data_IF_386294584151
#
_entry.id   IF_386294584151
#
_cell.length_a   1.000
_cell.length_b   1.000
_cell.length_c   1.000
_cell.angle_alpha   90.00
_cell.angle_beta   90.00
_cell.angle_gamma   90.00
#
_symmetry.space_group_name_H-M   'P 1'
#
loop_
_entity.id
_entity.type
_entity.pdbx_description
1 polymer ?
#
# COMPACT_ATOMS: atom_id res chain seq x y z
N UNK A 1 -1.50 33.60 -5.17
CA UNK A 1 -2.21 32.30 -6.00
C UNK A 1 -2.01 30.98 -4.95
N UNK A 2 -1.03 30.47 -4.48
CA UNK A 2 -0.35 29.42 -4.04
C UNK A 2 -1.13 29.29 -2.32
N UNK A 3 -1.61 30.01 -1.64
CA UNK A 3 -2.36 29.99 -0.43
C UNK A 3 -3.60 29.48 -0.58
N UNK A 4 -4.35 29.76 -2.18
CA UNK A 4 -5.89 29.67 -2.33
C UNK A 4 -5.61 27.87 -2.22
N UNK A 5 -4.86 27.37 -2.95
CA UNK A 5 -4.48 25.99 -3.58
C UNK A 5 -4.05 25.23 -2.41
N UNK A 6 -3.79 25.19 -0.93
CA UNK A 6 -3.57 24.70 0.00
C UNK A 6 -4.36 24.42 0.57
N UNK A 7 -5.28 25.71 0.93
CA UNK A 7 -6.71 25.60 1.47
C UNK A 7 -7.90 24.73 0.82
N UNK A 8 -7.66 24.47 -0.42
CA UNK A 8 -8.81 23.59 -1.52
C UNK A 8 -8.12 22.01 -1.09
N UNK A 9 -7.20 22.00 -1.20
CA UNK A 9 -6.23 20.31 -1.00
C UNK A 9 -6.80 20.31 0.77
N UNK A 10 -6.64 20.81 1.71
CA UNK A 10 -7.64 20.50 2.98
C UNK A 10 -9.28 20.45 3.35
N UNK A 11 -9.42 21.29 1.91
CA UNK A 11 -11.14 21.26 2.25
C UNK A 11 -12.09 19.68 2.02
N UNK A 12 -11.23 18.78 0.88
CA UNK A 12 -11.66 17.83 0.22
C UNK A 12 -11.36 16.07 1.29
N UNK A 13 -11.22 16.63 2.48
CA UNK A 13 -10.70 15.92 3.65
C UNK A 13 -12.11 15.50 4.35
N UNK A 14 -13.05 16.01 4.47
CA UNK A 14 -13.73 16.31 5.41
C UNK A 14 -15.33 16.31 5.18
N UNK A 15 -15.58 15.01 4.45
CA UNK A 15 -16.79 14.22 4.80
C UNK A 15 -16.78 12.64 5.60
N UNK A 16 -17.82 12.89 6.68
CA UNK A 16 -17.80 12.00 7.81
C UNK A 16 -17.87 10.51 7.07
N UNK A 17 -17.19 9.28 6.99
CA UNK A 17 -17.21 8.34 6.75
C UNK A 17 -18.91 7.39 7.43
N UNK A 18 -19.56 6.38 6.28
CA UNK A 18 -20.30 5.89 6.49
C UNK A 18 -19.68 4.29 7.06
N UNK A 19 -19.55 3.44 7.88
CA UNK A 19 -18.69 2.47 8.10
C UNK A 19 -18.96 1.62 6.80
N UNK A 20 -17.62 1.56 5.78
CA UNK A 20 -17.69 1.10 4.61
C UNK A 20 -16.79 -0.28 5.47
N UNK A 21 -16.64 -1.76 5.20
CA UNK A 21 -16.00 -2.62 4.96
C UNK A 21 -15.00 -2.16 4.66
N UNK A 22 -13.41 -2.55 4.73
CA UNK A 22 -12.58 -2.16 3.73
C UNK A 22 -11.21 -3.12 4.02
N UNK A 23 -10.82 -3.23 2.74
CA UNK A 23 -9.88 -3.94 2.94
C UNK A 23 -8.39 -3.04 3.40
N UNK A 24 -7.40 -3.82 4.02
CA UNK A 24 -6.46 -2.79 4.77
C UNK A 24 -5.26 -3.06 3.40
N UNK A 25 -5.12 -1.63 3.63
CA UNK A 25 -4.01 -0.80 3.04
C UNK A 25 -2.52 -1.62 2.28
N UNK A 26 -2.35 -2.85 3.19
CA UNK A 26 -1.02 -3.26 2.88
C UNK A 26 -1.16 -4.74 1.98
N UNK A 27 -1.12 -5.04 1.09
CA UNK A 27 -0.62 -5.59 0.05
C UNK A 27 0.32 -6.13 -1.10
N UNK A 28 0.55 -5.03 -1.28
CA UNK A 28 1.52 -4.86 -2.55
C UNK A 28 2.83 -4.03 -2.21
N UNK A 29 4.12 -4.51 -2.83
CA UNK A 29 5.59 -3.92 -2.71
C UNK A 29 6.25 -5.12 -1.62
N UNK A 30 6.79 -5.85 -2.01
CA UNK A 30 7.62 -6.87 -0.73
C UNK A 30 8.60 -5.63 0.09
N UNK A 31 9.20 -4.65 -0.55
CA UNK A 31 10.02 -3.40 -0.32
C UNK A 31 9.43 -3.06 1.01
N UNK A 32 8.07 -2.65 0.85
CA UNK A 32 7.18 -1.78 1.52
C UNK A 32 6.66 -2.68 2.69
N UNK A 33 6.23 -4.05 2.55
CA UNK A 33 5.50 -4.56 3.34
C UNK A 33 7.29 -5.23 4.39
N UNK A 34 8.57 -5.25 4.12
CA UNK A 34 9.29 -5.12 4.90
C UNK A 34 9.67 -4.05 5.79
N UNK A 35 9.22 -2.57 5.41
CA UNK A 35 9.23 -1.64 6.09
C UNK A 35 7.81 -1.64 6.91
N UNK A 36 7.03 -2.46 6.97
CA UNK A 36 5.88 -2.57 7.89
C UNK A 36 4.44 -1.21 6.88
N UNK A 37 5.15 -1.54 5.79
CA UNK A 37 4.02 -0.08 5.10
C UNK A 37 3.96 1.14 5.78
N UNK A 38 5.26 1.40 6.03
CA UNK A 38 5.62 3.00 5.92
C UNK A 38 6.36 3.39 4.97
N UNK A 39 6.00 3.71 3.88
CA UNK A 39 6.26 3.62 1.99
C UNK A 39 5.68 5.26 1.47
N UNK A 40 4.43 5.14 1.49
CA UNK A 40 3.82 6.95 1.27
C UNK A 40 4.98 7.57 0.81
N UNK A 41 6.06 8.19 1.93
CA UNK A 41 6.92 9.11 1.33
C UNK A 41 8.13 8.06 1.00
N UNK A 42 7.99 7.58 0.92
CA UNK A 42 9.52 6.59 0.21
C UNK A 42 9.42 6.06 -1.66
N UNK A 43 7.96 5.60 -1.55
CA UNK A 43 7.96 4.84 -2.71
C UNK A 43 8.14 5.38 -4.17
N UNK A 44 9.43 4.94 -3.96
CA UNK A 44 10.64 5.60 -5.05
C UNK A 44 10.90 4.05 -6.19
N UNK A 45 10.03 3.18 -6.38
CA UNK A 45 10.30 2.16 -7.20
C UNK A 45 8.87 2.00 -7.82
N UNK A 46 8.35 0.78 -9.03
CA UNK A 46 7.47 0.55 -9.42
C UNK A 46 5.99 0.70 -9.04
N UNK A 47 6.16 -0.09 -7.54
CA UNK A 47 5.10 0.11 -6.60
C UNK A 47 4.28 1.30 -6.10
N UNK A 48 4.76 2.48 -6.53
CA UNK A 48 4.66 3.77 -6.33
C UNK A 48 3.56 3.99 -6.71
N UNK A 49 2.76 3.55 -7.91
CA UNK A 49 1.58 3.23 -8.26
C UNK A 49 0.24 2.88 -7.46
N UNK A 50 0.86 2.09 -6.37
CA UNK A 50 -0.24 1.80 -5.11
C UNK A 50 0.08 2.54 -3.90
N UNK A 51 1.28 3.06 -3.87
CA UNK A 51 1.57 3.26 -2.89
C UNK A 51 1.57 4.78 -2.52
N UNK A 52 2.23 5.76 -3.49
CA UNK A 52 2.02 7.22 -3.54
C UNK A 52 2.41 7.30 -5.32
N UNK A 53 1.13 7.37 -6.09
CA UNK A 53 1.55 7.57 -7.55
C UNK A 53 2.59 8.82 -7.80
N UNK A 54 2.71 9.98 -6.53
CA UNK A 54 3.49 10.96 -7.16
C UNK A 54 5.12 10.29 -6.93
N UNK A 55 5.35 9.87 -6.14
CA UNK A 55 6.79 8.82 -6.41
C UNK A 55 7.19 8.56 -7.97
N UNK A 56 6.68 8.12 -8.50
CA UNK A 56 7.05 7.73 -9.95
C UNK A 56 7.83 9.38 -10.31
N UNK A 57 7.26 10.22 -10.33
CA UNK A 57 7.64 11.06 -10.81
C UNK A 57 8.71 12.34 -10.05
N UNK A 58 8.61 11.59 -8.71
CA UNK A 58 9.77 12.11 -7.67
C UNK A 58 10.95 11.46 -7.46
N UNK A 59 11.21 9.85 -8.06
CA UNK A 59 11.60 9.32 -7.18
C UNK A 59 12.39 8.64 -8.27
N UNK A 60 12.19 8.36 -10.09
CA UNK A 60 12.48 7.30 -10.74
C UNK A 60 13.28 8.10 -12.09
N UNK A 61 14.69 7.90 -12.05
CA UNK A 61 15.40 8.38 -13.14
C UNK A 61 15.05 7.69 -13.99
N UNK A 62 15.05 6.03 -14.17
CA UNK A 62 14.96 5.18 -14.98
C UNK A 62 13.52 4.47 -14.80
N UNK A 63 13.67 3.49 -16.01
CA UNK A 63 12.54 2.65 -15.84
C UNK A 63 12.60 1.33 -14.61
N UNK A 64 11.60 0.78 -13.98
CA UNK A 64 11.73 0.10 -13.47
C UNK A 64 10.86 -0.76 -13.29
N UNK A 65 11.19 -2.33 -13.52
CA UNK A 65 9.54 -3.54 -13.50
C UNK A 65 9.63 -4.24 -12.04
N UNK A 66 8.87 -4.89 -11.38
CA UNK A 66 8.45 -5.42 -10.19
C UNK A 66 7.26 -6.61 -10.99
N UNK A 67 7.92 -7.50 -10.37
CA UNK A 67 6.71 -8.80 -10.49
C UNK A 67 7.39 -9.61 -8.95
N UNK A 68 6.05 -10.00 -8.66
CA UNK A 68 5.85 -9.88 -6.88
C UNK A 68 4.93 -11.05 -6.76
N UNK A 69 5.34 -11.99 -6.08
CA UNK A 69 4.23 -12.95 -5.27
C UNK A 69 4.05 -13.13 -3.95
N UNK A 70 2.59 -13.40 -3.27
CA UNK A 70 2.85 -13.43 -1.48
C UNK A 70 2.21 -14.75 -1.15
N UNK A 71 2.07 -14.92 0.07
CA UNK A 71 1.86 -16.17 0.23
C UNK A 71 0.28 -16.29 0.59
N UNK A 72 -0.67 -14.74 0.78
CA UNK A 72 -2.08 -15.03 0.30
C UNK A 72 -2.48 -15.18 -1.45
N UNK A 73 -1.39 -16.08 -2.19
CA UNK A 73 -1.64 -15.83 -3.69
C UNK A 73 -1.86 -14.64 -4.07
N UNK A 74 -1.68 -13.56 -3.54
CA UNK A 74 -1.59 -12.08 -4.41
C UNK A 74 -0.20 -12.06 -5.53
N UNK A 75 -0.68 -11.44 -6.44
CA UNK A 75 0.65 -11.28 -7.41
C UNK A 75 0.57 -9.77 -7.94
N UNK A 76 1.29 -9.02 -8.13
CA UNK A 76 1.75 -8.04 -8.67
C UNK A 76 2.60 -7.53 -10.00
N UNK A 77 2.58 -7.10 -10.84
CA UNK A 77 3.22 -6.59 -11.93
C UNK A 77 2.96 -5.13 -12.47
N UNK A 78 4.29 -4.40 -12.30
CA UNK A 78 4.10 -2.97 -12.25
C UNK A 78 6.04 -2.81 -12.82
N UNK A 79 5.52 -1.52 -14.06
CA UNK A 79 6.11 -0.60 -14.67
C UNK A 79 5.91 0.42 -14.45
N UNK A 80 7.48 1.00 -14.08
CA UNK A 80 7.61 2.35 -13.46
C UNK A 80 8.55 3.03 -14.55
N UNK A 81 8.31 4.54 -14.99
CA UNK A 81 8.77 5.17 -15.51
C UNK A 81 9.05 6.60 -14.93
N UNK A 82 9.95 7.71 -15.38
CA UNK A 82 9.33 8.98 -14.65
C UNK A 82 7.92 9.72 -15.17
N UNK A 83 7.30 9.87 -14.17
CA UNK A 83 6.20 10.52 -14.24
C UNK A 83 5.05 9.69 -15.04
N UNK A 84 5.24 7.94 -15.05
CA UNK A 84 4.48 7.28 -16.22
C UNK A 84 4.33 5.75 -14.95
N UNK A 85 3.46 5.26 -15.12
CA UNK A 85 3.22 3.52 -14.78
C UNK A 85 2.32 3.35 -15.18
N UNK A 86 2.38 1.64 -14.78
CA UNK A 86 1.26 0.58 -15.66
C UNK A 86 1.23 -0.24 -14.62
N UNK A 87 0.50 -0.50 -14.26
CA UNK A 87 0.33 -1.67 -13.11
C UNK A 87 -0.88 -2.81 -13.28
N UNK A 88 -0.54 -3.65 -12.65
CA UNK A 88 -1.51 -4.94 -12.38
C UNK A 88 -1.08 -5.60 -10.84
N UNK A 89 -2.24 -5.68 -10.36
CA UNK A 89 -2.33 -6.22 -8.82
C UNK A 89 -3.59 -7.10 -9.09
N UNK A 90 -3.58 -8.36 -8.37
CA UNK A 90 -4.37 -9.40 -7.78
C UNK A 90 -4.08 -9.51 -6.83
N UNK A 91 -5.28 -9.27 -5.70
CA UNK A 91 -5.51 -9.16 -4.15
C UNK A 91 -6.40 -10.27 -4.08
N UNK A 92 -5.85 -11.07 -2.92
CA UNK A 92 -7.02 -12.02 -2.57
C UNK A 92 -7.53 -11.17 -1.09
N UNK A 93 -8.82 -11.57 -1.17
CA UNK A 93 -9.64 -10.50 -0.31
C UNK A 93 -10.53 -11.65 0.61
N UNK A 94 -9.62 -11.90 1.65
CA UNK A 94 -10.15 -13.11 2.06
C UNK A 94 -10.85 -13.13 3.37
N UNK A 95 -11.80 -11.99 3.54
CA UNK A 95 -12.56 -11.47 4.65
C UNK A 95 -13.16 -10.75 4.38
N UNK A 96 -14.10 -9.83 3.73
CA UNK A 96 -15.52 -9.22 3.69
C UNK A 96 -16.24 -10.44 4.02
N UNK A 97 -16.76 -10.41 5.63
CA UNK A 97 -18.00 -10.86 5.93
C UNK A 97 -18.99 -9.77 5.44
N UNK A 98 -20.39 -10.54 4.81
CA UNK A 98 -21.83 -9.45 4.84
C UNK A 98 -21.74 -9.30 6.26
N UNK A 99 -22.27 -8.35 6.58
CA UNK A 99 -22.93 -7.86 7.26
C UNK A 99 -24.15 -8.63 8.63
N UNK A 100 -25.00 -9.36 6.63
CA UNK A 100 -25.99 -10.01 7.20
C UNK A 100 -25.94 -11.33 7.72
N UNK A 101 -24.61 -12.17 7.79
CA UNK A 101 -24.35 -13.31 8.48
C UNK A 101 -24.52 -13.65 9.89
N UNK A 102 -24.82 -12.57 10.59
CA UNK A 102 -25.33 -13.01 12.43
C UNK A 102 -26.52 -13.50 12.60
N UNK A 103 -27.53 -13.11 11.34
CA UNK A 103 -29.02 -13.17 11.44
C UNK A 103 -29.17 -14.36 11.46
N UNK A 104 -28.68 -15.35 10.73
CA UNK A 104 -28.86 -16.86 10.22
C UNK A 104 -28.32 -17.60 11.21
N UNK A 105 -28.60 -17.80 12.20
CA UNK A 105 -28.57 -18.85 13.78
C UNK A 105 -27.44 -19.69 14.00
N UNK A 106 -25.97 -18.80 13.54
CA UNK A 106 -24.82 -19.52 13.92
C UNK A 106 -24.40 -18.89 15.32
N UNK A 107 -24.50 -19.83 16.43
CA UNK A 107 -24.06 -19.11 18.04
C UNK A 107 -22.79 -18.94 18.04
N UNK A 108 -21.41 -18.94 17.62
CA UNK A 108 -20.74 -18.21 17.59
C UNK A 108 -19.36 -18.49 16.79
N UNK A 109 -18.59 -17.55 16.41
CA UNK A 109 -17.86 -17.12 15.73
C UNK A 109 -16.61 -18.49 15.25
N UNK A 110 -16.76 -18.98 15.92
CA UNK A 110 -15.71 -20.43 16.69
C UNK A 110 -16.22 -21.90 15.65
N UNK A 111 -17.51 -21.51 15.09
CA UNK A 111 -18.20 -23.08 14.92
C UNK A 111 -17.86 -22.95 13.04
N UNK A 112 -18.05 -21.48 13.09
CA UNK A 112 -17.83 -21.28 11.03
C UNK A 112 -16.39 -21.86 10.68
N UNK A 113 -15.24 -21.26 11.86
CA UNK A 113 -13.72 -21.65 11.49
C UNK A 113 -13.88 -23.52 11.86
N UNK A 114 -14.19 -23.91 12.62
CA UNK A 114 -14.48 -25.26 13.13
C UNK A 114 -14.77 -26.32 11.74
N UNK A 115 -15.65 -25.68 10.78
CA UNK A 115 -16.32 -26.24 9.61
C UNK A 115 -15.45 -26.09 8.79
N UNK A 116 -14.80 -25.41 8.50
CA UNK A 116 -13.56 -26.00 7.57
C UNK A 116 -14.26 -25.01 6.23
N UNK A 117 -15.65 -24.56 6.26
CA UNK A 117 -16.33 -23.57 5.12
C UNK A 117 -15.62 -22.06 5.17
N UNK A 118 -14.36 -22.33 5.23
CA UNK A 118 -13.92 -20.62 4.72
C UNK A 118 -14.76 -20.07 3.56
N UNK A 119 -15.65 -19.20 3.53
CA UNK A 119 -15.55 -18.23 2.72
C UNK A 119 -14.71 -17.97 1.05
N UNK A 120 -14.87 -18.67 0.18
CA UNK A 120 -13.82 -18.68 -0.61
C UNK A 120 -13.45 -16.92 -0.96
N UNK A 121 -12.20 -17.05 -0.89
CA UNK A 121 -11.74 -15.78 -1.79
C UNK A 121 -11.70 -14.99 -2.34
N UNK A 122 -12.51 -14.07 -2.03
CA UNK A 122 -12.39 -13.26 -3.51
C UNK A 122 -11.33 -12.52 -4.10
N UNK A 123 -11.14 -12.82 -5.24
CA UNK A 123 -10.14 -11.88 -6.00
C UNK A 123 -10.66 -10.43 -6.77
N UNK A 124 -9.44 -9.61 -6.09
CA UNK A 124 -9.88 -8.45 -6.86
C UNK A 124 -8.45 -7.83 -7.71
N UNK A 125 -8.73 -8.04 -9.18
CA UNK A 125 -7.74 -7.75 -9.95
C UNK A 125 -7.94 -6.11 -10.66
N UNK A 126 -7.07 -5.50 -10.34
CA UNK A 126 -6.95 -4.14 -10.29
C UNK A 126 -5.83 -4.11 -11.65
N UNK A 127 -6.37 -3.27 -12.60
CA UNK A 127 -5.42 -2.44 -13.93
C UNK A 127 -5.00 -1.44 -13.55
N UNK A 128 -3.99 -0.49 -13.49
CA UNK A 128 -3.89 0.91 -13.23
C UNK A 128 -2.77 1.52 -14.29
N UNK A 129 -2.94 3.12 -14.77
CA UNK A 129 -2.40 3.93 -15.21
C UNK A 129 -1.69 5.11 -14.15
N UNK A 130 -0.86 5.44 -14.27
CA UNK A 130 -0.49 6.30 -13.88
C UNK A 130 0.28 7.47 -14.04
N UNK A 131 -0.04 8.67 -14.00
CA UNK A 131 0.11 9.75 -14.55
C UNK A 131 0.95 10.88 -13.33
N UNK A 132 2.13 11.45 -13.79
CA UNK A 132 2.97 12.53 -12.61
C UNK A 132 2.94 13.62 -13.19
N UNK A 133 3.23 14.61 -12.37
CA UNK A 133 3.47 15.60 -12.74
C UNK A 133 4.64 16.99 -11.74
N UNK A 134 5.08 17.54 -12.17
CA UNK A 134 5.98 18.24 -11.27
C UNK A 134 5.38 19.64 -11.63
N UNK A 135 4.60 20.08 -10.07
CA UNK A 135 3.44 21.55 -10.55
C UNK A 135 5.23 22.83 -9.46
N UNK A 136 5.92 22.22 -8.43
CA UNK A 136 6.74 23.32 -8.35
C UNK A 136 8.15 22.16 -8.11
N UNK A 137 8.98 22.98 -7.93
CA UNK A 137 10.65 22.29 -7.51
C UNK A 137 10.26 21.33 -6.71
N UNK A 138 9.80 21.40 -5.43
CA UNK A 138 9.71 20.50 -4.76
C UNK A 138 8.17 19.35 -4.46
N UNK A 139 7.44 19.59 -5.49
CA UNK A 139 6.34 18.86 -5.18
C UNK A 139 5.81 18.63 -6.78
N UNK A 140 5.36 17.05 -6.73
CA UNK A 140 5.11 16.30 -7.49
C UNK A 140 3.49 15.89 -7.31
N UNK A 141 2.53 15.82 -8.02
CA UNK A 141 1.43 15.25 -8.04
C UNK A 141 0.80 14.35 -9.00
N UNK A 142 0.27 13.10 -9.07
CA UNK A 142 0.13 12.51 -9.72
C UNK A 142 -1.61 11.69 -9.24
N UNK A 143 -1.99 11.03 -10.25
CA UNK A 143 -3.24 10.39 -10.30
C UNK A 143 -2.88 8.94 -10.58
N UNK A 144 -3.43 7.98 -10.20
CA UNK A 144 -3.73 6.47 -10.82
C UNK A 144 -5.20 5.96 -11.56
N UNK A 145 -5.19 6.21 -12.63
CA UNK A 145 -6.60 5.92 -13.06
C UNK A 145 -6.52 4.02 -12.90
N UNK A 146 -7.57 3.53 -12.30
CA UNK A 146 -7.77 1.92 -12.48
C UNK A 146 -8.72 1.61 -12.44
N UNK A 147 -9.27 0.42 -13.34
CA UNK A 147 -10.01 -1.00 -13.35
C UNK A 147 -10.38 -1.43 -12.03
N UNK A 148 -11.42 -1.86 -11.58
CA UNK A 148 -11.02 -2.39 -10.24
C UNK A 148 -12.48 -3.84 -10.78
N UNK A 149 -11.80 -5.05 -11.17
CA UNK A 149 -12.23 -6.26 -11.82
C UNK A 149 -12.52 -7.12 -10.70
N UNK A 150 -13.51 -7.54 -10.41
CA UNK A 150 -14.55 -8.55 -8.92
C UNK A 150 -15.42 -9.36 -9.87
N UNK A 151 -15.05 -10.91 -9.72
CA UNK A 151 -16.16 -11.83 -10.30
C UNK A 151 -16.36 -11.15 -11.76
N UNK A 152 -17.74 -10.79 -11.95
CA UNK A 152 -18.19 -10.17 -13.28
C UNK A 152 -18.36 -8.90 -13.51
N UNK A 153 -17.63 -7.79 -12.55
CA UNK A 153 -17.78 -6.62 -12.13
C UNK A 153 -17.32 -6.11 -12.79
N UNK A 154 -16.93 -4.76 -13.07
CA UNK A 154 -15.38 -3.88 -13.54
C UNK A 154 -15.75 -2.30 -13.30
N UNK A 155 -15.49 -2.07 -12.20
CA UNK A 155 -15.72 -0.63 -11.73
C UNK A 155 -14.54 0.47 -12.01
N UNK A 156 -14.43 1.56 -12.98
CA UNK A 156 -13.47 2.53 -12.87
C UNK A 156 -12.84 3.61 -11.47
N UNK A 157 -11.72 3.65 -11.16
CA UNK A 157 -11.87 4.06 -9.65
C UNK A 157 -10.45 5.31 -10.18
N UNK A 158 -9.96 6.09 -8.87
CA UNK A 158 -9.23 6.84 -8.87
C UNK A 158 -8.42 7.18 -7.63
N UNK A 159 -7.08 6.85 -7.85
CA UNK A 159 -6.20 7.30 -6.67
C UNK A 159 -5.00 8.59 -7.05
N UNK A 160 -4.79 9.22 -6.07
CA UNK A 160 -4.32 10.38 -6.07
C UNK A 160 -3.05 10.71 -5.13
N UNK A 161 -2.08 11.29 -5.68
CA UNK A 161 -0.79 11.21 -5.19
C UNK A 161 -0.13 12.72 -4.86
N UNK A 162 0.36 12.75 -3.72
CA UNK A 162 1.25 14.11 -3.62
C UNK A 162 2.54 13.66 -2.65
N UNK A 163 3.86 14.63 -3.24
CA UNK A 163 4.81 14.21 -2.51
C UNK A 163 5.72 15.28 -2.83
N UNK A 164 6.07 15.92 -1.55
CA UNK A 164 6.76 17.08 -1.42
C UNK A 164 8.20 16.69 -1.02
N UNK A 165 9.57 17.12 -1.89
CA UNK A 165 11.25 16.57 -1.27
C UNK A 165 11.65 18.01 -1.04
N UNK A 166 12.29 18.16 0.20
CA UNK A 166 13.11 19.11 0.95
C UNK A 166 14.45 18.50 1.29
N UNK A 167 15.13 18.68 0.25
CA UNK A 167 16.75 18.21 0.72
C UNK A 167 16.56 16.34 1.14
N UNK A 168 17.29 15.61 1.94
CA UNK A 168 16.23 14.67 2.56
C UNK A 168 15.43 14.28 3.00
N UNK A 169 14.60 15.23 2.99
CA UNK A 169 13.04 15.46 4.12
C UNK A 169 12.21 15.13 2.61
N UNK A 170 11.39 14.46 2.86
CA UNK A 170 10.05 13.95 1.76
C UNK A 170 8.92 13.69 2.83
N UNK A 171 7.84 14.14 2.39
CA UNK A 171 6.07 14.07 2.14
C UNK A 171 5.14 13.79 1.80
N UNK A 172 4.60 12.82 1.80
CA UNK A 172 3.87 12.15 1.46
C UNK A 172 2.41 11.84 1.62
N UNK A 173 1.12 12.33 0.45
CA UNK A 173 -0.20 11.94 1.14
C UNK A 173 -0.73 11.10 -0.49
N UNK A 174 -1.47 10.19 -0.14
CA UNK A 174 -1.80 9.82 -0.95
C UNK A 174 -3.91 9.37 -0.48
N UNK A 175 -4.32 9.67 -1.60
CA UNK A 175 -6.02 8.96 -1.55
C UNK A 175 -6.18 7.74 -2.15
N UNK A 176 -6.64 6.92 -1.73
CA UNK A 176 -6.71 5.65 -3.07
C UNK A 176 -8.33 5.14 -2.76
N UNK A 177 -8.82 4.58 -4.02
CA UNK A 177 -10.35 4.21 -4.00
C UNK A 177 -11.37 5.29 -3.85
N UNK A 178 -10.67 6.75 -4.42
CA UNK A 178 -11.16 7.91 -4.00
C UNK A 178 -13.31 7.92 -4.54
N UNK A 179 -13.47 7.26 -5.60
CA UNK A 179 -14.87 7.01 -6.07
C UNK A 179 -15.47 6.05 -5.26
N UNK A 180 -15.04 4.99 -4.00
CA UNK A 180 -15.90 4.10 -3.23
C UNK A 180 -16.24 2.72 -4.20
N UNK A 181 -15.38 2.05 -5.03
CA UNK A 181 -16.66 1.36 -6.09
C UNK A 181 -16.95 0.32 -4.93
N UNK A 182 -18.28 0.16 -5.48
CA UNK A 182 -18.78 -1.35 -4.97
C UNK A 182 -19.11 -2.22 -5.82
N UNK A 183 -18.94 -3.61 -5.18
CA UNK A 183 -19.40 -5.02 -5.73
C UNK A 183 -20.70 -5.67 -5.39
N UNK A 184 -21.36 -6.72 -6.10
CA UNK A 184 -22.13 -7.04 -5.50
C UNK A 184 -23.22 -6.28 -5.63
N UNK A 185 -24.96 -7.17 -4.99
CA UNK A 185 -25.82 -6.49 -4.74
C UNK A 185 -26.78 -7.49 -3.35
N UNK A 186 -27.61 -6.59 -2.38
CA UNK A 186 -27.60 -7.12 -1.44
C UNK A 186 -26.49 -7.48 -0.03
N UNK A 187 -26.49 -8.48 0.14
CA UNK A 187 -25.92 -9.05 1.17
C UNK A 187 -24.62 -9.31 0.94
N UNK A 188 -24.29 -9.55 -0.29
CA UNK A 188 -22.90 -10.25 -0.61
C UNK A 188 -22.19 -8.44 -1.15
N UNK A 189 -22.95 -7.41 -0.88
CA UNK A 189 -22.21 -6.54 -1.55
C UNK A 189 -20.96 -6.03 -0.78
N UNK A 190 -19.88 -5.82 -1.72
CA UNK A 190 -18.98 -5.04 -0.71
C UNK A 190 -18.51 -3.80 -1.10
N UNK A 191 -17.81 -2.34 -0.66
CA UNK A 191 -17.32 -1.38 -1.30
C UNK A 191 -16.19 -1.48 -1.19
N UNK A 192 -14.61 -0.74 -1.75
CA UNK A 192 -13.62 -0.70 -1.84
C UNK A 192 -13.73 0.96 -1.07
N UNK A 193 -13.64 1.22 0.35
CA UNK A 193 -13.60 2.46 0.88
C UNK A 193 -12.79 2.93 0.64
N UNK A 194 -12.94 4.49 0.18
CA UNK A 194 -11.60 5.53 0.18
C UNK A 194 -10.90 5.52 1.34
N UNK A 195 -9.54 5.39 1.04
CA UNK A 195 -8.29 5.69 1.91
C UNK A 195 -7.55 6.72 2.12
N UNK A 196 -6.84 7.39 3.12
CA UNK A 196 -6.00 8.66 2.85
C UNK A 196 -4.76 8.05 3.98
N UNK A 197 -3.82 8.44 3.48
CA UNK A 197 -2.48 8.06 4.27
C UNK A 197 -1.46 9.14 4.10
N UNK A 198 -1.05 9.69 4.89
CA UNK A 198 0.03 10.69 4.88
C UNK A 198 1.69 9.96 4.99
N UNK A 199 2.56 10.32 5.34
CA UNK A 199 3.58 9.66 5.42
C UNK A 199 4.62 10.47 5.44
N UNK A 200 6.09 10.61 6.39
CA UNK A 200 7.18 11.46 6.35
C UNK A 200 8.48 10.30 6.41
N UNK A 201 9.15 10.66 5.37
CA UNK A 201 10.58 9.80 5.53
C UNK A 201 11.90 11.20 5.17
N UNK A 202 13.10 10.75 5.97
CA UNK A 202 14.52 11.14 5.51
C UNK A 202 15.33 10.22 5.08
N UNK A 203 15.54 10.67 4.15
CA UNK A 203 16.76 9.79 2.93
C UNK A 203 18.28 10.35 2.83
N UNK A 204 18.85 9.74 4.17
CA UNK A 204 20.26 9.95 3.85
C UNK A 204 21.30 9.58 2.84
N UNK A 205 21.86 10.23 2.54
CA UNK A 205 23.06 9.92 1.66
C UNK A 205 23.87 8.84 1.60
N UNK A 206 25.01 8.58 1.62
CA UNK A 206 25.86 7.53 1.83
C UNK A 206 26.60 8.13 2.74
N UNK A 207 27.35 7.42 3.27
CA UNK A 207 28.11 7.31 4.40
C UNK A 207 28.86 6.67 5.08
N UNK A 208 30.79 6.61 4.28
CA UNK A 208 31.06 5.12 4.79
C UNK A 208 30.51 4.41 3.61
N UNK A 209 30.63 2.96 4.58
CA UNK A 209 30.06 1.35 4.03
C UNK A 209 28.35 1.92 3.95
N UNK A 210 27.90 2.73 4.42
CA UNK A 210 26.36 2.87 4.32
C UNK A 210 26.20 3.61 2.58
N UNK A 211 25.73 3.09 1.66
CA UNK A 211 25.26 3.64 0.50
C UNK A 211 23.90 4.54 0.78
N UNK A 212 22.73 3.87 1.01
CA UNK A 212 21.47 4.71 1.58
C UNK A 212 21.20 4.38 3.19
N UNK A 213 20.64 5.66 3.47
CA UNK A 213 20.07 4.65 4.94
C UNK A 213 17.95 5.82 4.74
N UNK A 214 17.13 4.67 5.24
CA UNK A 214 16.09 5.95 4.82
C UNK A 214 15.27 5.42 6.00
N UNK A 215 14.84 6.47 6.73
CA UNK A 215 14.25 6.33 7.83
C UNK A 215 12.66 6.49 7.40
N UNK A 216 11.11 6.06 7.93
CA UNK A 216 9.49 6.30 7.61
C UNK A 216 8.98 6.31 8.52
N UNK A 217 8.06 7.38 8.81
CA UNK A 217 6.73 6.88 9.68
C UNK A 217 5.37 7.21 8.90
N UNK A 218 4.69 6.71 8.35
CA UNK A 218 3.33 6.41 8.17
C UNK A 218 2.41 6.76 8.70
N UNK A 219 0.84 7.33 8.56
CA UNK A 219 -0.34 7.22 9.09
C UNK A 219 -1.40 7.71 8.29
N UNK A 220 -2.34 6.35 8.93
CA UNK A 220 -3.53 6.37 8.17
C UNK A 220 -4.53 7.70 8.65
N UNK A 221 -5.07 8.28 7.98
CA UNK A 221 -5.70 9.36 7.88
C UNK A 221 -7.52 9.09 8.12
N UNK A 222 -7.69 8.18 7.51
CA UNK A 222 -8.76 7.13 7.47
C UNK A 222 -9.41 5.98 8.14
N UNK A 223 -10.06 5.70 9.49
CA UNK A 223 -10.19 4.80 10.04
C UNK A 223 -11.57 3.92 8.61
N UNK A 224 -10.76 2.25 8.42
CA UNK A 224 -11.29 1.50 7.69
C UNK A 224 -11.60 0.59 9.23
N UNK A 225 -13.03 -0.68 8.27
CA UNK A 225 -13.59 -0.90 9.44
C UNK A 225 -13.36 -2.73 8.41
N UNK A 226 -12.33 -3.25 9.57
CA UNK A 226 -12.31 -4.96 8.92
C UNK A 226 -12.88 -6.03 9.64
N UNK A 227 -13.35 -6.71 9.51
CA UNK A 227 -14.27 -7.85 10.31
C UNK A 227 -14.87 -7.41 11.51
N UNK A 228 -15.42 -6.16 11.37
CA UNK A 228 -16.20 -5.67 12.91
C UNK A 228 -15.32 -4.79 13.38
N UNK A 229 -14.03 -5.03 13.22
CA UNK A 229 -13.02 -3.45 13.89
C UNK A 229 -12.34 -2.69 13.29
N UNK A 230 -12.50 -1.49 14.07
CA UNK A 230 -11.68 -0.29 13.00
C UNK A 230 -9.97 -0.51 13.65
N UNK A 231 -9.85 -0.30 11.86
CA UNK A 231 -8.32 -0.31 11.83
C UNK A 231 -7.84 0.70 10.50
N UNK A 232 -7.09 1.69 12.06
CA UNK A 232 -6.18 2.77 11.64
C UNK A 232 -4.82 3.04 12.20
N UNK A 233 -4.00 2.36 10.85
CA UNK A 233 -2.36 2.03 11.11
C UNK A 233 -1.47 3.18 11.28
N UNK A 234 -0.55 3.01 12.42
CA UNK A 234 0.82 4.01 12.35
C UNK A 234 1.60 3.00 12.14
N UNK A 235 2.95 3.10 11.27
CA UNK A 235 3.68 2.40 10.86
C UNK A 235 5.18 3.50 11.17
N UNK A 236 6.12 2.76 11.37
CA UNK A 236 6.99 2.94 11.69
C UNK A 236 8.68 2.35 10.82
N UNK A 237 9.23 2.63 9.71
CA UNK A 237 9.95 1.70 8.86
C UNK A 237 11.60 2.56 8.74
N UNK A 238 12.48 1.16 8.43
CA UNK A 238 14.04 1.97 8.03
C UNK A 238 14.40 0.68 6.80
N UNK A 239 14.94 1.26 5.97
CA UNK A 239 16.18 0.56 4.99
C UNK A 239 17.23 1.06 5.40
N UNK A 240 18.02 0.17 4.92
CA UNK A 240 19.59 0.40 5.06
C UNK A 240 20.14 -0.24 3.65
N UNK A 241 20.84 0.12 3.20
CA UNK A 241 21.69 -0.23 1.52
C UNK A 241 23.03 -0.25 2.07
N UNK A 242 23.70 -0.83 1.40
CA UNK A 242 25.31 -1.29 1.63
C UNK A 242 25.76 -2.06 0.33
N UNK A 243 27.20 -1.96 0.07
CA UNK A 243 28.06 -2.73 -0.73
C UNK A 243 27.95 -2.39 -2.27
N UNK A 244 27.86 -1.32 -2.40
CA UNK A 244 27.09 -0.67 -4.03
C UNK A 244 25.94 -0.55 -4.43
N UNK A 245 24.81 -0.76 -3.25
CA UNK A 245 23.51 -0.99 -3.03
C UNK A 245 23.31 -2.48 -3.65
N UNK A 246 24.26 -3.36 -3.48
CA UNK A 246 23.74 -4.82 -3.83
C UNK A 246 22.93 -5.09 -2.68
N UNK A 247 23.38 -4.75 -1.40
CA UNK A 247 22.37 -5.17 0.19
C UNK A 247 21.48 -4.35 0.35
N UNK A 248 20.31 -4.64 0.70
CA UNK A 248 19.44 -3.95 1.12
C UNK A 248 19.08 -4.73 2.22
N UNK A 249 18.91 -4.13 3.52
CA UNK A 249 18.10 -4.65 4.85
C UNK A 249 17.18 -3.89 5.55
N UNK A 250 15.74 -4.24 5.72
CA UNK A 250 14.94 -3.35 6.14
C UNK A 250 14.23 -4.17 7.71
N UNK A 251 13.21 -3.00 8.14
CA UNK A 251 12.95 -3.00 9.38
C UNK A 251 11.92 -2.38 9.52
N UNK A 252 10.97 -3.13 10.09
CA UNK A 252 9.27 -1.83 10.43
C UNK A 252 8.33 -2.68 11.62
N UNK A 253 8.07 -1.85 12.24
CA UNK A 253 6.34 -1.78 13.25
C UNK A 253 5.53 -0.85 12.84
N UNK A 254 4.42 -1.86 13.33
CA UNK A 254 2.92 -1.17 12.90
C UNK A 254 1.88 -1.26 14.05
N UNK A 255 1.40 -0.32 13.81
CA UNK A 255 0.50 -0.65 15.18
C UNK A 255 -1.15 -0.58 14.82
N UNK A 256 -2.19 -0.89 15.23
CA UNK A 256 -3.54 -0.19 14.87
C UNK A 256 -3.66 0.96 16.12
N UNK A 257 -4.43 2.00 15.72
CA UNK A 257 -4.32 2.95 17.05
C UNK A 257 -5.88 3.22 16.77
N UNK A 258 -6.49 2.50 16.24
CA UNK A 258 -8.68 2.75 16.36
C UNK A 258 -8.93 1.68 17.07
N UNK A 259 -8.19 1.17 17.29
CA UNK A 259 -8.77 -0.53 18.35
C UNK A 259 -7.20 -0.97 19.35
N UNK A 260 -7.84 -1.87 20.22
CA UNK A 260 -6.54 -2.71 20.64
C UNK A 260 -6.28 -4.24 19.68
N UNK A 261 -5.88 -3.58 18.15
CA UNK A 261 -5.82 -4.45 17.15
C UNK A 261 -4.18 -5.32 17.15
N UNK A 262 -3.70 -5.08 18.12
CA UNK A 262 -2.29 -4.77 18.44
C UNK A 262 -0.96 -4.95 17.42
N UNK A 263 0.32 -4.95 17.62
CA UNK A 263 1.61 -4.44 16.95
C UNK A 263 1.94 -5.65 15.98
N UNK A 264 2.44 -5.17 14.82
CA UNK A 264 2.83 -6.42 14.13
C UNK A 264 4.68 -6.13 13.59
N UNK A 265 5.28 -6.73 13.17
CA UNK A 265 7.11 -6.25 13.01
C UNK A 265 6.74 -6.58 11.53
N UNK A 266 7.67 -6.29 11.13
CA UNK A 266 8.51 -6.56 9.14
C UNK A 266 9.93 -6.44 9.64
N UNK A 267 10.15 -7.40 8.43
CA UNK A 267 11.31 -7.63 8.11
C UNK A 267 11.77 -7.81 6.73
N UNK A 268 12.77 -7.02 5.58
CA UNK A 268 12.72 -7.83 4.60
C UNK A 268 14.34 -7.68 4.31
N UNK A 269 14.58 -8.31 3.18
CA UNK A 269 16.09 -8.41 2.57
C UNK A 269 16.35 -8.28 1.15
N UNK A 270 17.07 -7.44 0.35
CA UNK A 270 17.25 -7.36 -0.65
C UNK A 270 18.62 -7.67 -1.63
N UNK A 271 19.03 -8.48 -2.55
CA UNK A 271 20.26 -8.72 -3.18
C UNK A 271 20.18 -8.34 -4.63
N UNK A 272 21.21 -7.85 -4.60
CA UNK A 272 21.36 -7.52 -6.35
C UNK A 272 22.29 -8.47 -6.73
N UNK A 273 22.03 -9.51 -7.42
CA UNK A 273 22.84 -10.63 -8.25
C UNK A 273 23.75 -10.12 -9.05
N UNK A 274 23.08 -8.87 -9.65
CA UNK A 274 24.07 -8.19 -10.75
C UNK A 274 23.47 -6.79 -10.67
N UNK A 275 23.80 -5.93 -11.27
CA UNK A 275 23.52 -4.42 -11.46
C UNK A 275 22.39 -4.36 -12.49
N UNK A 276 21.12 -3.71 -11.76
CA UNK A 276 20.52 -3.81 -12.61
C UNK A 276 18.90 -4.86 -11.82
N UNK A 277 19.57 -5.89 -11.12
CA UNK A 277 18.72 -7.30 -11.05
C UNK A 277 18.25 -6.75 -9.48
N UNK A 278 17.49 -6.99 -9.18
CA UNK A 278 16.92 -7.03 -7.61
C UNK A 278 15.64 -8.34 -7.27
N UNK A 279 16.39 -9.14 -5.98
CA UNK A 279 15.34 -10.26 -5.80
C UNK A 279 15.10 -10.04 -4.10
N UNK A 280 14.19 -9.25 -4.23
CA UNK A 280 13.59 -8.71 -1.92
C UNK A 280 12.49 -10.09 -1.82
N UNK A 281 12.88 -9.95 -0.59
CA UNK A 281 11.97 -11.02 0.16
C UNK A 281 12.05 -10.50 1.54
N UNK A 282 10.48 -10.41 2.13
CA UNK A 282 10.11 -10.31 3.32
C UNK A 282 9.22 -10.77 4.18
N UNK A 283 8.99 -10.44 5.13
CA UNK A 283 8.35 -11.63 6.04
C UNK A 283 7.73 -10.13 7.62
N UNK A 284 6.41 -10.47 7.40
CA UNK A 284 5.84 -10.14 8.51
C UNK A 284 5.27 -10.69 9.64
N UNK A 285 5.44 -10.39 10.77
CA UNK A 285 4.64 -11.37 11.87
C UNK A 285 3.70 -10.61 12.68
N UNK A 286 2.74 -10.66 13.10
CA UNK A 286 1.75 -10.06 14.44
C UNK A 286 1.35 -11.35 15.23
N UNK A 287 0.24 -10.64 15.94
CA UNK A 287 -0.83 -11.19 16.92
C UNK A 287 -1.77 -12.55 16.48
N UNK A 288 -2.10 -12.38 15.47
CA UNK A 288 -2.17 -12.81 14.84
C UNK A 288 -2.00 -13.74 13.97
N UNK A 289 -1.98 -15.32 13.33
CA UNK A 289 -1.74 -15.90 12.35
C UNK A 289 -2.20 -15.34 10.65
N UNK A 290 -2.96 -14.72 10.47
CA UNK A 290 -3.72 -13.59 9.36
C UNK A 290 -2.36 -12.28 9.28
N UNK A 291 -2.15 -11.84 9.73
CA UNK A 291 -1.07 -11.10 10.02
C UNK A 291 0.39 -11.64 9.42
N UNK A 292 0.62 -13.08 9.83
CA UNK A 292 1.64 -13.67 9.39
C UNK A 292 2.09 -13.68 7.98
N UNK A 293 2.58 -13.01 6.93
CA UNK A 293 3.03 -13.32 5.62
C UNK A 293 4.35 -13.41 5.37
N UNK A 294 4.61 -13.56 3.89
CA UNK A 294 6.02 -13.57 3.52
C UNK A 294 5.47 -12.95 1.86
N UNK A 295 6.27 -12.35 1.29
CA UNK A 295 6.25 -11.71 -0.32
C UNK A 295 7.52 -12.30 -0.59
N UNK A 296 7.96 -12.02 -2.00
CA UNK A 296 9.12 -12.47 -3.00
C UNK A 296 9.04 -11.45 -4.10
N UNK A 297 9.77 -10.77 -4.41
CA UNK A 297 9.60 -9.96 -6.01
C UNK A 297 11.08 -10.37 -6.97
N UNK A 298 10.84 -9.69 -7.87
CA UNK A 298 11.98 -9.82 -9.00
C UNK A 298 11.88 -8.18 -9.52
N UNK A 299 13.22 -7.56 -8.93
CA UNK A 299 12.55 -6.22 -9.53
C UNK A 299 14.04 -5.84 -10.44
N UNK A 300 14.08 -5.17 -11.72
CA UNK A 300 14.94 -4.91 -12.83
C UNK A 300 14.42 -3.28 -12.93
N UNK A 301 15.90 -2.62 -12.98
CA UNK A 301 16.21 -1.18 -13.16
C UNK A 301 17.13 -1.28 -14.65
N UNK A 302 16.20 -0.01 -15.38
CA UNK A 302 16.63 -0.31 -17.31
C UNK A 302 16.87 1.48 -17.54
#
# INVERSE_FOLDING_TARGET
>A
MAKTFVSMVCALVVSAPTPALAQSFEGIGVRAQGMAGAFVAVADDATASWWNPAGLATSLSFGDFIAEVDQGGGRAVAFGFPALGLSYYRLNISQIQPSGAIASGASSRQDLVSTGTGLPAVGLDQFGVTMGQSIASHLVVASTLKLAHVRAETHPDLDLGVMGTFGALRMGLTVRDLRSPRFGVGEDAFELPRQARSGIAVIAPAHGWLDRLTLAVDLDLTTASVNGRDERHLAGGMEAWVLGRRVGVRGGVGTNVASDGGSFRAFGVSVAPYSRIYVDGAVTRGPDAARDRWGLDLRLTF
#
